data_IF_331933017968
#
_entry.id   IF_331933017968
#
_cell.length_a   1.000
_cell.length_b   1.000
_cell.length_c   1.000
_cell.angle_alpha   90.00
_cell.angle_beta   90.00
_cell.angle_gamma   90.00
#
_symmetry.space_group_name_H-M   'P 1'
#
loop_
_entity.id
_entity.type
_entity.pdbx_description
1 polymer ?
#
# COMPACT_ATOMS: atom_id res chain seq x y z
N UNK A 1 -38.69 -3.03 -16.83
CA UNK A 1 -36.97 -4.09 -17.75
C UNK A 1 -36.15 -3.46 -16.49
N UNK A 2 -36.09 -4.75 -15.91
CA UNK A 2 -35.24 -4.80 -14.14
C UNK A 2 -33.40 -4.93 -15.05
N UNK A 3 -32.83 -3.19 -14.87
CA UNK A 3 -31.32 -3.82 -15.59
C UNK A 3 -30.78 -4.90 -14.19
N UNK A 4 -30.23 -5.68 -14.77
CA UNK A 4 -29.76 -7.12 -13.98
C UNK A 4 -28.02 -6.84 -14.34
N UNK A 5 -27.86 -5.64 -13.81
CA UNK A 5 -26.61 -5.01 -13.52
C UNK A 5 -25.26 -6.04 -12.50
N UNK A 6 -25.95 -6.60 -11.57
CA UNK A 6 -25.16 -7.73 -10.93
C UNK A 6 -25.20 -8.87 -11.18
N UNK A 7 -25.48 -9.19 -12.54
CA UNK A 7 -24.91 -10.30 -13.18
C UNK A 7 -23.47 -10.64 -13.36
N UNK A 8 -22.83 -9.61 -13.26
CA UNK A 8 -21.29 -9.38 -13.92
C UNK A 8 -20.26 -9.90 -12.79
N UNK A 9 -20.78 -9.30 -11.36
CA UNK A 9 -19.95 -9.90 -10.45
C UNK A 9 -20.65 -10.51 -9.61
N UNK A 10 -20.01 -11.48 -8.94
CA UNK A 10 -20.68 -12.63 -8.47
C UNK A 10 -21.54 -11.80 -7.06
N UNK A 11 -22.39 -12.37 -6.62
CA UNK A 11 -23.13 -12.14 -5.34
C UNK A 11 -22.33 -12.28 -3.86
N UNK A 12 -21.48 -13.06 -3.89
CA UNK A 12 -20.33 -13.65 -3.12
C UNK A 12 -19.42 -12.15 -3.12
N UNK A 13 -19.04 -11.90 -4.16
CA UNK A 13 -17.42 -11.13 -3.97
C UNK A 13 -18.08 -9.52 -3.69
N UNK A 14 -19.34 -9.31 -4.15
CA UNK A 14 -20.23 -8.31 -3.86
C UNK A 14 -20.82 -8.02 -2.25
N UNK A 15 -20.81 -9.14 -1.30
CA UNK A 15 -21.22 -9.02 -0.40
C UNK A 15 -19.98 -9.30 0.64
N UNK A 16 -19.01 -9.92 0.33
CA UNK A 16 -17.25 -10.02 0.62
C UNK A 16 -17.12 -8.07 0.66
N UNK A 17 -17.01 -7.26 -0.36
CA UNK A 17 -16.33 -6.25 -0.80
C UNK A 17 -17.57 -4.92 -0.03
N UNK A 18 -18.76 -5.37 0.19
CA UNK A 18 -19.40 -4.43 1.13
C UNK A 18 -18.89 -4.75 2.59
N UNK A 19 -18.59 -5.69 2.85
CA UNK A 19 -18.44 -6.36 4.51
C UNK A 19 -17.05 -5.68 4.86
N UNK A 20 -16.02 -5.72 4.05
CA UNK A 20 -15.14 -5.33 4.02
C UNK A 20 -14.22 -3.70 3.58
N UNK A 21 -15.58 -3.14 3.01
CA UNK A 21 -15.58 -1.56 2.26
C UNK A 21 -16.38 -0.81 2.98
N UNK A 22 -16.42 0.60 2.58
CA UNK A 22 -16.89 1.71 2.51
C UNK A 22 -18.02 2.13 1.11
N UNK A 23 -17.98 1.49 0.42
CA UNK A 23 -18.48 1.43 -1.09
C UNK A 23 -19.72 0.65 -1.14
N UNK A 24 -20.37 1.42 -1.66
CA UNK A 24 -21.98 1.27 -2.18
C UNK A 24 -21.85 0.18 -3.45
N UNK A 25 -23.04 -0.97 -3.53
CA UNK A 25 -23.17 -1.58 -4.92
C UNK A 25 -22.86 -1.16 -6.55
N UNK A 26 -23.90 0.39 -5.94
CA UNK A 26 -23.47 0.96 -7.51
C UNK A 26 -22.06 1.67 -7.59
N UNK A 27 -21.31 1.66 -6.32
CA UNK A 27 -19.89 1.87 -6.84
C UNK A 27 -19.10 0.78 -7.36
N UNK A 28 -19.43 -0.06 -6.62
CA UNK A 28 -18.53 -1.16 -7.19
C UNK A 28 -19.04 -2.02 -8.49
N UNK A 29 -20.26 -1.81 -8.84
CA UNK A 29 -20.58 -2.48 -10.39
C UNK A 29 -19.99 -1.41 -11.09
N UNK A 30 -20.24 0.11 -10.86
CA UNK A 30 -19.22 0.86 -12.09
C UNK A 30 -17.83 1.14 -11.99
N UNK A 31 -17.00 0.66 -11.16
CA UNK A 31 -15.67 0.23 -11.11
C UNK A 31 -15.45 -0.91 -11.58
N UNK A 32 -16.19 -2.16 -11.36
CA UNK A 32 -16.31 -3.58 -12.24
C UNK A 32 -15.95 -3.32 -13.66
N UNK A 33 -17.43 -2.65 -14.04
CA UNK A 33 -17.50 -2.30 -15.76
C UNK A 33 -16.47 -1.66 -16.21
N UNK A 34 -15.52 -0.42 -15.22
CA UNK A 34 -14.47 0.05 -16.53
C UNK A 34 -13.30 -0.75 -15.66
N UNK A 35 -13.04 -1.81 -14.78
CA UNK A 35 -12.12 -2.50 -14.81
C UNK A 35 -12.32 -3.58 -15.75
N UNK A 36 -12.82 -4.28 -16.13
CA UNK A 36 -13.39 -5.01 -17.00
C UNK A 36 -13.37 -4.68 -18.50
N UNK A 37 -13.22 -3.15 -18.94
CA UNK A 37 -13.41 -2.40 -20.10
C UNK A 37 -11.42 -2.09 -20.15
N UNK A 38 -10.87 -2.22 -19.22
CA UNK A 38 -9.44 -1.40 -19.23
C UNK A 38 -8.59 -3.26 -19.36
N UNK A 39 -8.87 -4.15 -18.40
CA UNK A 39 -8.62 -5.55 -18.23
C UNK A 39 -9.71 -6.42 -18.60
N UNK A 40 -9.67 -6.85 -20.28
CA UNK A 40 -10.94 -8.00 -20.41
C UNK A 40 -10.69 -8.99 -19.95
N UNK A 41 -9.48 -9.59 -19.44
CA UNK A 41 -9.16 -10.66 -18.56
C UNK A 41 -9.77 -11.06 -17.31
N UNK A 42 -9.90 -9.32 -16.52
CA UNK A 42 -10.38 -9.60 -15.31
C UNK A 42 -9.13 -9.29 -14.14
N UNK A 43 -7.89 -8.95 -14.74
CA UNK A 43 -6.81 -9.02 -13.88
C UNK A 43 -6.00 -7.85 -14.24
N UNK A 44 -5.24 -7.27 -13.38
CA UNK A 44 -4.26 -5.98 -13.96
C UNK A 44 -2.92 -6.67 -13.15
N UNK A 45 -2.35 -6.62 -14.44
CA UNK A 45 -0.89 -7.31 -14.19
C UNK A 45 0.06 -5.94 -13.78
N UNK A 46 1.31 -6.49 -13.17
CA UNK A 46 2.67 -5.88 -12.74
C UNK A 46 2.72 -4.36 -13.13
N UNK A 47 2.93 -4.48 -14.63
CA UNK A 47 2.95 -3.63 -15.65
C UNK A 47 2.35 -2.79 -15.37
N UNK A 48 0.59 -2.93 -15.85
CA UNK A 48 -0.47 -1.97 -16.04
C UNK A 48 -0.64 -1.29 -15.20
N UNK A 49 -0.30 -2.10 -13.64
CA UNK A 49 -0.31 -1.15 -11.90
C UNK A 49 1.12 -0.80 -12.00
N UNK A 50 1.92 -0.40 -12.32
CA UNK A 50 2.93 0.71 -12.58
C UNK A 50 2.70 1.34 -13.44
N UNK A 51 2.16 1.18 -14.48
CA UNK A 51 2.15 2.38 -15.53
C UNK A 51 0.74 3.44 -14.78
N UNK A 52 -0.56 2.80 -14.28
CA UNK A 52 -0.99 3.61 -13.17
C UNK A 52 -0.54 4.58 -12.18
N UNK A 53 0.49 3.70 -11.68
CA UNK A 53 0.90 4.81 -10.02
C UNK A 53 1.76 5.75 -10.79
N UNK A 54 2.48 5.69 -11.78
CA UNK A 54 3.27 6.25 -12.73
C UNK A 54 2.66 7.38 -13.14
N UNK A 55 1.49 7.36 -13.77
CA UNK A 55 0.28 8.79 -14.43
C UNK A 55 0.06 9.39 -12.71
N UNK A 56 -0.55 8.78 -11.42
CA UNK A 56 -0.98 9.94 -10.13
C UNK A 56 0.72 10.27 -9.89
N UNK A 57 1.83 9.61 -9.99
CA UNK A 57 2.83 10.41 -9.17
C UNK A 57 3.98 10.66 -10.58
N UNK A 58 4.12 11.85 -11.57
CA UNK A 58 4.63 12.17 -12.20
C UNK A 58 6.12 12.60 -12.22
N UNK A 59 6.07 13.10 -10.66
CA UNK A 59 7.49 13.69 -10.97
C UNK A 59 8.26 12.87 -9.93
N UNK A 60 7.92 11.63 -9.24
CA UNK A 60 8.41 10.52 -8.75
C UNK A 60 9.12 9.47 -9.88
N UNK A 61 10.09 8.61 -8.56
CA UNK A 61 10.06 7.14 -9.05
C UNK A 61 9.64 6.47 -8.84
N UNK A 62 8.14 6.25 -9.24
CA UNK A 62 6.87 4.94 -8.08
C UNK A 62 7.08 3.71 -8.66
N UNK A 63 8.09 3.18 -9.21
CA UNK A 63 8.54 1.49 -10.16
C UNK A 63 8.18 0.82 -8.69
N UNK A 64 9.38 1.39 -8.07
CA UNK A 64 9.57 0.55 -6.95
C UNK A 64 8.55 0.22 -5.73
N UNK A 65 8.49 1.33 -5.59
CA UNK A 65 7.00 1.77 -4.51
C UNK A 65 5.92 0.49 -4.50
N UNK A 66 5.28 1.04 -6.45
CA UNK A 66 4.33 0.25 -6.85
C UNK A 66 4.47 -1.46 -6.63
N UNK A 67 5.87 -1.48 -7.01
CA UNK A 67 5.84 -3.10 -6.78
C UNK A 67 5.53 -3.64 -5.93
N UNK A 68 6.41 -2.84 -4.25
CA UNK A 68 5.60 -3.30 -2.98
C UNK A 68 4.14 -3.40 -2.89
N UNK A 69 3.54 -2.20 -3.35
CA UNK A 69 1.86 -1.91 -3.05
C UNK A 69 1.78 -3.38 -3.78
N UNK A 70 1.89 -3.46 -5.21
CA UNK A 70 1.28 -4.90 -5.78
C UNK A 70 1.26 -5.93 -5.22
N UNK A 71 2.69 -6.33 -4.40
CA UNK A 71 2.62 -7.66 -3.86
C UNK A 71 1.84 -7.68 -2.43
N UNK A 72 1.71 -6.51 -1.90
CA UNK A 72 0.89 -6.20 -0.55
C UNK A 72 -0.43 -6.86 -0.89
N UNK A 73 -0.92 -6.76 -2.34
CA UNK A 73 -2.22 -6.52 -2.92
C UNK A 73 -2.49 -7.61 -3.46
N UNK A 74 -1.56 -8.51 -4.05
CA UNK A 74 -1.49 -9.88 -4.74
C UNK A 74 -1.23 -10.78 -3.39
N UNK A 75 -2.36 -10.89 -2.82
CA UNK A 75 -2.26 -11.94 -1.61
C UNK A 75 -2.61 -13.51 -2.00
N UNK A 76 -3.00 -14.08 -2.99
CA UNK A 76 -2.76 -14.90 -3.86
C UNK A 76 -1.71 -15.81 -4.10
N UNK A 77 -0.60 -14.50 -4.90
CA UNK A 77 0.87 -14.39 -5.18
C UNK A 77 0.94 -15.21 -6.32
N UNK A 78 -0.43 -15.10 -7.30
CA UNK A 78 -0.90 -15.56 -8.96
C UNK A 78 -0.18 -14.52 -9.89
N UNK A 79 0.76 -13.27 -9.24
CA UNK A 79 1.25 -12.09 -9.88
C UNK A 79 0.24 -11.35 -10.97
N UNK A 80 -0.84 -11.43 -10.37
CA UNK A 80 -1.91 -10.30 -11.17
C UNK A 80 -3.24 -9.98 -9.67
N UNK A 81 -3.53 -8.85 -10.02
CA UNK A 81 -4.67 -8.54 -8.70
C UNK A 81 -5.69 -8.30 -9.33
N UNK A 82 -6.82 -9.54 -8.63
CA UNK A 82 -7.90 -9.43 -9.07
C UNK A 82 -8.86 -8.11 -8.71
N UNK A 83 -10.05 -7.90 -9.08
CA UNK A 83 -11.01 -7.18 -8.84
C UNK A 83 -11.20 -7.00 -7.66
N UNK A 84 -11.13 -8.10 -6.63
CA UNK A 84 -11.51 -8.10 -5.34
C UNK A 84 -10.36 -7.02 -4.62
N UNK A 85 -9.03 -7.68 -4.64
CA UNK A 85 -7.76 -7.13 -4.80
C UNK A 85 -7.68 -5.58 -4.87
N UNK A 86 -7.95 -5.61 -6.38
CA UNK A 86 -7.72 -4.00 -6.53
C UNK A 86 -9.38 -3.10 -5.94
N UNK A 87 -10.23 -3.43 -5.32
CA UNK A 87 -10.80 -2.22 -4.46
C UNK A 87 -10.66 -2.63 -3.18
N UNK A 88 -10.18 -3.75 -2.62
CA UNK A 88 -9.47 -3.50 -1.44
C UNK A 88 -8.06 -2.74 -1.36
N UNK A 89 -7.45 -2.42 -2.27
CA UNK A 89 -5.88 -1.75 -2.23
C UNK A 89 -7.11 -0.24 -2.48
N UNK A 90 -7.74 -0.09 -3.27
CA UNK A 90 -8.07 1.39 -3.39
C UNK A 90 -9.06 2.17 -1.95
N UNK A 91 -9.71 1.33 -1.46
CA UNK A 91 -10.20 0.92 0.22
C UNK A 91 -8.99 1.54 1.10
N UNK A 92 -8.38 0.49 1.01
CA UNK A 92 -7.16 0.88 2.31
C UNK A 92 -6.27 2.14 1.77
N UNK A 93 -5.96 2.57 0.64
CA UNK A 93 -5.55 3.55 0.10
C UNK A 93 -6.63 4.94 0.08
N UNK A 94 -7.69 4.95 0.44
CA UNK A 94 -8.22 5.74 0.18
C UNK A 94 -9.23 5.94 1.83
N UNK A 95 -9.55 5.27 2.72
CA UNK A 95 -10.13 5.56 3.48
C UNK A 95 -9.25 5.24 5.01
N UNK A 96 -9.62 6.74 5.81
CA UNK A 96 -8.73 6.98 6.55
C UNK A 96 -9.12 6.58 8.02
N UNK A 97 -9.32 5.06 7.91
CA UNK A 97 -9.45 4.02 9.07
C UNK A 97 -7.52 3.86 9.54
N UNK A 98 -6.98 4.27 10.79
CA UNK A 98 -6.12 3.94 10.74
C UNK A 98 -5.34 2.33 11.17
N UNK A 99 -6.36 1.62 11.90
CA UNK A 99 -5.67 0.12 12.46
C UNK A 99 -6.01 -0.75 10.45
N UNK A 100 -6.83 -0.60 9.77
CA UNK A 100 -6.63 -1.84 8.43
C UNK A 100 -5.55 -0.62 7.75
N UNK A 101 -5.48 0.55 7.87
CA UNK A 101 -4.24 0.93 7.04
C UNK A 101 -2.55 0.39 7.73
N UNK A 102 -3.01 0.48 9.24
CA UNK A 102 -1.30 0.12 9.58
C UNK A 102 -1.13 -2.21 9.54
N UNK A 103 -2.40 -2.74 9.51
CA UNK A 103 -2.41 -4.01 9.52
C UNK A 103 -1.74 -3.82 7.76
N UNK A 104 -2.53 -3.34 6.71
CA UNK A 104 -1.83 -2.92 6.02
C UNK A 104 -0.49 -2.40 5.29
N UNK A 105 -0.26 -1.80 6.03
CA UNK A 105 1.59 -1.29 6.33
C UNK A 105 2.24 -2.34 6.93
N UNK A 106 2.00 -3.39 7.42
CA UNK A 106 2.96 -4.34 7.97
C UNK A 106 2.84 -5.13 6.79
N UNK A 107 1.97 -5.71 6.59
CA UNK A 107 1.95 -6.51 4.83
C UNK A 107 3.10 -5.79 3.78
N UNK A 108 2.92 -4.32 3.93
CA UNK A 108 3.82 -3.58 3.09
C UNK A 108 5.48 -4.09 3.25
N UNK A 109 5.17 -3.94 4.48
CA UNK A 109 6.54 -4.19 5.45
C UNK A 109 7.59 -5.92 5.47
N UNK A 110 5.92 -6.66 5.64
CA UNK A 110 6.81 -8.09 5.27
C UNK A 110 6.62 -8.80 3.93
N UNK A 111 8.16 -8.74 3.52
CA UNK A 111 8.51 -8.98 2.11
C UNK A 111 8.25 -10.31 1.93
N UNK A 112 9.15 -10.82 3.16
CA UNK A 112 8.78 -12.41 2.50
C UNK A 112 7.90 -13.07 3.05
N UNK A 113 6.78 -12.37 3.62
CA UNK A 113 5.40 -12.99 4.33
C UNK A 113 5.79 -13.80 5.11
N UNK A 114 6.85 -13.88 6.08
CA UNK A 114 6.92 -14.80 7.60
C UNK A 114 6.24 -14.40 8.82
N UNK A 115 5.62 -12.97 8.58
CA UNK A 115 4.86 -12.81 9.73
C UNK A 115 5.27 -11.82 10.42
N UNK A 116 6.58 -11.39 10.18
CA UNK A 116 7.63 -10.62 11.49
C UNK A 116 8.47 -9.43 10.04
N UNK A 117 8.72 -8.36 10.62
CA UNK A 117 9.50 -7.79 9.67
C UNK A 117 10.91 -7.19 10.45
N UNK A 118 11.85 -7.69 9.31
CA UNK A 118 13.47 -7.55 9.94
C UNK A 118 13.61 -6.34 9.11
N UNK A 119 15.13 -5.89 10.08
CA UNK A 119 15.76 -4.48 9.47
C UNK A 119 15.82 -4.47 8.03
N UNK A 120 16.24 -5.98 7.37
CA UNK A 120 16.72 -5.55 5.46
C UNK A 120 15.00 -4.93 4.73
N UNK A 121 14.24 -5.46 5.50
CA UNK A 121 12.88 -5.32 4.74
C UNK A 121 12.19 -3.89 5.41
N UNK A 122 12.72 -3.68 6.50
CA UNK A 122 12.63 -2.13 6.39
C UNK A 122 13.23 -0.93 5.73
N UNK A 123 14.15 -1.08 5.68
CA UNK A 123 15.03 -0.85 4.93
C UNK A 123 14.72 -0.66 3.43
N UNK A 124 14.42 -1.83 2.76
CA UNK A 124 14.19 -2.14 1.57
C UNK A 124 12.35 -1.11 0.90
N UNK A 125 11.96 -1.16 1.91
CA UNK A 125 10.57 -0.07 2.19
C UNK A 125 10.48 1.12 2.23
N UNK A 126 11.58 1.63 3.47
CA UNK A 126 11.94 2.74 3.27
C UNK A 126 12.89 3.39 2.53
N UNK A 127 13.52 2.51 1.52
CA UNK A 127 14.30 2.83 0.28
C UNK A 127 12.95 3.29 -1.24
N UNK A 128 12.09 2.20 -0.66
CA UNK A 128 11.02 2.69 -1.90
C UNK A 128 10.38 3.58 -1.29
N UNK A 129 10.05 4.17 -0.66
CA UNK A 129 9.17 5.34 -0.26
C UNK A 129 10.14 6.53 -0.53
N UNK A 130 11.12 6.26 0.11
CA UNK A 130 12.20 7.57 -0.14
C UNK A 130 12.41 7.97 -1.71
N UNK A 131 12.21 7.10 -2.59
CA UNK A 131 12.15 7.34 -3.81
C UNK A 131 10.93 8.21 -4.47
N UNK A 132 9.66 7.95 -4.09
CA UNK A 132 8.70 8.63 -3.55
C UNK A 132 8.38 10.16 -3.69
N UNK A 133 9.62 10.54 -2.45
CA UNK A 133 9.65 12.22 -2.27
C UNK A 133 10.58 12.59 -3.14
N UNK A 134 9.93 13.68 -4.57
CA UNK A 134 11.00 14.65 -5.20
C UNK A 134 12.07 15.20 -4.66
N UNK A 135 13.26 14.94 -5.95
CA UNK A 135 14.18 15.24 -5.51
C UNK A 135 14.74 16.98 -4.06
N UNK A 136 13.55 17.64 -5.14
CA UNK A 136 13.71 18.97 -4.53
C UNK A 136 13.61 19.34 -3.01
N UNK A 137 12.10 17.98 -2.56
CA UNK A 137 11.64 17.83 -1.23
C UNK A 137 13.11 17.22 -0.44
N UNK A 138 13.62 16.38 -1.22
CA UNK A 138 14.69 15.57 0.05
C UNK A 138 15.56 16.38 -0.13
N UNK A 139 16.28 17.57 -0.51
CA UNK A 139 17.35 18.31 -0.41
C UNK A 139 17.32 18.93 1.16
N UNK A 140 15.75 19.36 1.37
CA UNK A 140 15.26 20.32 2.74
C UNK A 140 14.63 19.48 3.84
N UNK A 141 15.24 17.79 3.59
CA UNK A 141 14.92 16.71 4.59
C UNK A 141 15.60 17.17 5.89
N UNK A 142 15.52 16.96 7.04
CA UNK A 142 16.28 16.74 8.20
C UNK A 142 17.63 15.59 8.08
N UNK A 143 19.13 16.37 8.28
CA UNK A 143 20.02 15.58 8.48
C UNK A 143 20.10 14.39 8.65
N UNK A 144 19.15 14.10 9.99
CA UNK A 144 18.95 12.68 10.16
C UNK A 144 17.28 11.79 9.66
N UNK A 145 17.41 12.41 8.51
CA UNK A 145 15.93 11.33 7.65
C UNK A 145 16.18 11.62 6.37
N UNK A 146 17.62 12.28 5.82
CA UNK A 146 17.76 13.00 4.56
C UNK A 146 18.05 10.95 3.60
N UNK A 147 18.34 10.60 4.20
CA UNK A 147 18.70 9.25 3.11
C UNK A 147 17.89 7.75 4.01
N UNK A 148 18.01 7.01 3.04
CA UNK A 148 16.92 5.81 3.51
C UNK A 148 17.35 5.31 4.70
N UNK A 149 18.69 4.82 4.64
CA UNK A 149 19.52 4.26 6.13
C UNK A 149 19.50 5.13 7.26
N UNK A 150 19.60 6.30 7.33
CA UNK A 150 19.01 6.72 8.61
C UNK A 150 18.00 6.75 8.69
N UNK A 151 16.70 7.11 8.24
CA UNK A 151 15.27 7.04 8.27
C UNK A 151 14.76 5.64 8.70
N UNK A 152 15.55 4.12 8.17
CA UNK A 152 15.64 3.36 8.06
C UNK A 152 15.86 2.61 9.84
N UNK A 153 17.07 2.90 10.38
CA UNK A 153 18.01 2.99 11.61
C UNK A 153 17.15 3.55 12.62
N UNK A 154 16.58 4.87 12.25
CA UNK A 154 15.77 5.39 13.06
C UNK A 154 14.16 5.02 13.42
N UNK A 155 13.72 3.99 12.52
CA UNK A 155 12.99 3.14 13.04
C UNK A 155 13.36 2.27 13.31
N UNK A 156 14.26 1.68 13.42
CA UNK A 156 14.64 0.20 13.71
C UNK A 156 15.11 0.60 15.04
N UNK A 157 15.90 2.10 15.05
CA UNK A 157 15.92 2.11 17.31
C UNK A 157 14.83 2.59 17.67
N UNK A 158 14.02 2.81 17.39
CA UNK A 158 12.68 3.19 18.06
C UNK A 158 12.23 2.20 18.70
N UNK A 159 12.24 0.72 17.91
CA UNK A 159 11.87 -0.86 18.63
C UNK A 159 12.98 -0.97 19.58
N UNK A 160 14.12 -0.65 19.74
CA UNK A 160 15.15 -1.11 20.23
C UNK A 160 15.22 -2.35 19.86
N UNK A 161 15.71 -3.45 18.66
CA UNK A 161 15.42 -4.51 17.97
C UNK A 161 17.37 -4.63 17.91
N UNK A 162 18.20 -5.10 18.41
CA UNK A 162 19.28 -6.17 17.60
C UNK A 162 19.17 -5.97 16.26
N UNK A 163 20.12 -6.29 15.50
CA UNK A 163 20.06 -6.54 13.60
C UNK A 163 19.58 -7.91 13.44
N UNK A 164 19.29 -8.87 14.16
CA UNK A 164 18.91 -10.28 14.18
C UNK A 164 17.60 -10.42 14.85
N UNK A 165 16.81 -9.04 15.17
CA UNK A 165 15.27 -9.55 15.95
C UNK A 165 14.36 -8.67 14.78
N UNK A 166 13.34 -9.29 15.26
CA UNK A 166 12.31 -8.86 14.18
C UNK A 166 10.90 -8.47 14.63
N UNK A 167 10.37 -8.02 14.08
CA UNK A 167 9.04 -6.69 14.57
C UNK A 167 8.02 -7.59 14.23
N UNK A 168 6.97 -8.28 15.50
CA UNK A 168 6.13 -8.76 15.15
C UNK A 168 4.89 -8.13 14.51
N UNK A 169 3.76 -8.41 13.92
CA UNK A 169 2.42 -7.19 13.84
C UNK A 169 2.17 -6.14 14.50
N UNK A 170 1.75 -6.99 15.89
CA UNK A 170 1.05 -6.27 16.79
C UNK A 170 2.04 -5.29 17.43
N UNK A 171 3.63 -5.44 17.33
CA UNK A 171 4.32 -4.49 18.14
C UNK A 171 4.70 -3.84 16.99
N UNK A 172 4.53 -3.98 15.83
CA UNK A 172 4.82 -2.81 14.87
C UNK A 172 3.60 -1.68 14.62
N UNK A 173 2.61 -2.26 14.89
CA UNK A 173 1.29 -1.10 14.91
C UNK A 173 1.21 -0.39 15.88
N UNK A 174 1.25 -1.22 17.59
CA UNK A 174 1.41 -0.65 18.68
C UNK A 174 2.62 0.58 18.34
N UNK A 175 3.58 0.66 17.79
CA UNK A 175 4.76 1.37 17.82
C UNK A 175 4.42 2.16 17.39
N UNK A 176 3.94 2.27 15.98
CA UNK A 176 3.39 3.49 14.94
C UNK A 176 2.43 4.12 15.65
N UNK A 177 1.57 3.59 16.14
CA UNK A 177 0.17 4.24 16.48
C UNK A 177 1.08 5.18 18.03
N UNK A 178 1.55 5.02 18.61
CA UNK A 178 1.91 5.19 19.58
C UNK A 178 3.17 6.50 19.54
N UNK A 179 3.71 6.81 18.17
CA UNK A 179 4.44 7.91 17.78
C UNK A 179 4.56 7.91 16.86
N UNK A 180 3.88 9.39 16.00
CA UNK A 180 3.69 10.05 14.97
C UNK A 180 4.60 10.45 14.26
N UNK A 181 6.48 10.24 15.07
CA UNK A 181 7.30 10.44 13.99
C UNK A 181 7.78 9.41 13.35
N UNK A 182 7.44 8.12 13.43
CA UNK A 182 7.69 7.00 13.10
C UNK A 182 6.37 6.54 11.92
N UNK A 183 5.04 7.14 12.52
CA UNK A 183 3.82 6.77 11.47
C UNK A 183 4.48 8.09 10.32
N UNK A 184 5.12 9.22 10.35
CA UNK A 184 5.42 9.69 8.87
C UNK A 184 6.58 9.61 8.39
N UNK A 185 7.32 8.68 8.84
CA UNK A 185 8.53 7.66 8.41
C UNK A 185 8.25 7.01 7.41
N UNK A 186 7.15 5.94 7.85
CA UNK A 186 6.24 4.86 7.37
C UNK A 186 5.64 5.51 5.88
N UNK A 187 4.94 6.43 6.38
CA UNK A 187 3.65 6.88 4.96
C UNK A 187 4.47 8.40 4.23
N UNK A 188 4.35 8.13 2.86
CA UNK A 188 4.31 9.14 2.15
C UNK A 188 2.93 9.83 2.23
N UNK A 189 3.06 11.39 2.55
CA UNK A 189 1.83 11.89 2.25
C UNK A 189 2.33 13.04 1.35
N UNK A 190 2.07 12.96 0.44
CA UNK A 190 2.25 14.15 -0.92
C UNK A 190 1.97 15.77 0.00
N UNK A 191 3.29 16.51 0.23
CA UNK A 191 2.01 17.79 0.79
C UNK A 191 1.60 17.79 -0.60
N UNK A 192 0.35 18.26 0.10
CA UNK A 192 -1.05 19.31 -0.75
C UNK A 192 -0.15 20.53 -1.22
N UNK A 193 -0.02 21.14 -2.49
CA UNK A 193 0.10 22.12 -3.04
C UNK A 193 -0.39 22.85 -2.33
N UNK A 194 -0.44 23.86 -1.44
CA UNK A 194 -1.28 25.26 -1.49
C UNK A 194 -1.36 25.94 -2.67
#
# INVERSE_FOLDING_TARGET
MGNNKSGMISKEVLDDLKSNTKFSEDELVKWYEAFKKQCPDGRIGKVEFEKIYSTFFPNSDPKVYARHVFRSFDTNDDGTLDFREYIIALHLTSSGKTDLKLEWAFSLFDVDRSGEISKNEVLEIIAAIFKMIPPEEQKVLPDDENTPQKRADKLWAYFGKGDADKIAEKEFIEGVMKNDAIMRLIQYIPRENK
#
